data_IF_270263180077
#
_entry.id   IF_270263180077
#
_cell.length_a   1.000
_cell.length_b   1.000
_cell.length_c   1.000
_cell.angle_alpha   90.00
_cell.angle_beta   90.00
_cell.angle_gamma   90.00
#
_symmetry.space_group_name_H-M   'P 1'
#
loop_
_entity.id
_entity.type
_entity.pdbx_description
1 polymer ?
#
# COMPACT_ATOMS: atom_id res chain seq x y z
N UNK A 1 -13.56 -15.36 -14.04
CA UNK A 1 -11.88 -16.16 -14.77
C UNK A 1 -11.51 -16.83 -13.77
N UNK A 2 -11.60 -18.03 -13.84
CA UNK A 2 -10.68 -18.71 -12.65
C UNK A 2 -9.27 -18.59 -12.86
N UNK A 3 -8.55 -18.67 -11.83
CA UNK A 3 -6.71 -18.29 -11.80
C UNK A 3 -6.12 -19.49 -12.51
N UNK A 4 -6.39 -20.84 -12.62
CA UNK A 4 -5.73 -21.78 -12.96
C UNK A 4 -5.89 -21.78 -14.80
N UNK A 5 -7.03 -21.23 -15.41
CA UNK A 5 -7.09 -21.28 -16.82
C UNK A 5 -6.35 -20.03 -17.31
N UNK A 6 -5.99 -18.83 -16.29
CA UNK A 6 -5.38 -17.99 -16.07
C UNK A 6 -3.97 -18.22 -16.65
N UNK A 7 -2.90 -19.16 -15.63
CA UNK A 7 -2.28 -19.84 -15.49
C UNK A 7 -1.97 -20.88 -16.39
N UNK A 8 -2.81 -21.55 -17.12
CA UNK A 8 -2.60 -22.39 -18.66
C UNK A 8 -2.42 -21.68 -19.68
N UNK A 9 -3.40 -20.56 -19.87
CA UNK A 9 -2.98 -19.30 -20.79
C UNK A 9 -1.61 -18.79 -21.10
N UNK A 10 -1.22 -18.35 -19.34
CA UNK A 10 0.18 -17.57 -19.73
C UNK A 10 1.26 -18.81 -19.59
N UNK A 11 1.10 -20.38 -19.40
CA UNK A 11 2.42 -20.91 -19.59
C UNK A 11 2.12 -20.99 -21.13
N UNK A 12 1.41 -21.10 -21.78
CA UNK A 12 1.22 -21.11 -23.15
C UNK A 12 1.59 -20.51 -23.90
N UNK A 13 1.56 -19.19 -23.36
CA UNK A 13 1.82 -18.14 -24.34
C UNK A 13 3.80 -17.83 -24.06
N UNK A 14 4.10 -17.94 -22.91
CA UNK A 14 5.41 -18.17 -22.36
C UNK A 14 6.28 -19.20 -23.19
N UNK A 15 5.75 -20.40 -23.25
CA UNK A 15 6.24 -21.66 -24.19
C UNK A 15 6.48 -21.55 -25.63
N UNK A 16 5.26 -20.49 -26.29
CA UNK A 16 5.26 -20.24 -27.97
C UNK A 16 6.23 -18.86 -27.79
N UNK A 17 6.63 -18.49 -26.98
CA UNK A 17 7.73 -17.10 -27.06
C UNK A 17 6.28 -15.82 -27.54
N UNK A 18 5.24 -16.02 -27.01
CA UNK A 18 4.32 -14.83 -27.12
C UNK A 18 4.43 -13.98 -26.49
N UNK A 19 4.70 -14.82 -25.21
CA UNK A 19 4.89 -14.33 -23.73
C UNK A 19 6.66 -13.65 -23.39
N UNK A 20 7.17 -12.54 -23.46
CA UNK A 20 8.56 -12.37 -22.82
C UNK A 20 8.23 -11.73 -21.55
N UNK A 21 8.98 -12.39 -20.34
CA UNK A 21 9.34 -12.35 -18.90
C UNK A 21 10.86 -11.50 -19.04
N UNK A 22 11.47 -10.68 -19.81
CA UNK A 22 12.68 -10.10 -19.78
C UNK A 22 12.05 -8.55 -18.55
N UNK A 23 12.22 -9.11 -17.30
CA UNK A 23 11.98 -8.44 -15.89
C UNK A 23 12.73 -7.24 -16.44
N UNK A 24 13.01 -6.26 -15.22
CA UNK A 24 13.47 -5.05 -15.19
C UNK A 24 15.58 -5.31 -14.90
N UNK A 25 15.75 -4.88 -16.36
CA UNK A 25 17.39 -4.93 -16.17
C UNK A 25 18.07 -4.31 -15.34
N UNK A 26 18.93 -4.83 -14.62
CA UNK A 26 19.65 -4.29 -13.85
C UNK A 26 20.29 -2.51 -14.36
N UNK A 27 20.22 -2.53 -15.10
CA UNK A 27 21.07 -0.99 -15.86
C UNK A 27 19.17 -0.23 -15.93
N UNK A 28 18.33 -1.04 -16.40
CA UNK A 28 17.17 -0.15 -16.20
C UNK A 28 16.49 0.07 -14.77
N UNK A 29 17.01 -0.69 -14.26
CA UNK A 29 16.78 0.00 -12.28
C UNK A 29 17.79 0.92 -12.26
N UNK A 30 18.79 0.66 -12.85
CA UNK A 30 20.09 2.19 -12.06
C UNK A 30 19.87 3.77 -12.96
N UNK A 31 18.88 3.63 -13.90
CA UNK A 31 18.49 4.43 -14.31
C UNK A 31 17.32 5.60 -13.96
N UNK A 32 16.36 4.43 -13.10
CA UNK A 32 15.40 5.41 -12.20
C UNK A 32 16.11 5.96 -11.21
N UNK A 33 17.04 5.47 -10.79
CA UNK A 33 17.92 6.39 -9.53
C UNK A 33 18.62 7.51 -9.55
N UNK A 34 18.92 7.70 -10.91
CA UNK A 34 19.93 8.46 -11.29
C UNK A 34 19.41 10.20 -11.45
N UNK A 35 18.19 10.03 -11.10
CA UNK A 35 17.52 11.60 -11.23
C UNK A 35 17.22 12.82 -9.98
N UNK A 36 17.96 11.52 -8.54
CA UNK A 36 17.52 12.57 -7.54
C UNK A 36 18.97 13.41 -7.14
N UNK A 37 20.25 13.19 -7.56
CA UNK A 37 21.67 12.95 -6.83
C UNK A 37 22.30 14.42 -7.07
N UNK A 38 21.99 15.68 -7.83
CA UNK A 38 22.89 16.75 -8.66
C UNK A 38 22.02 18.17 -7.60
N UNK A 39 22.12 18.81 -6.49
CA UNK A 39 22.28 20.26 -6.48
C UNK A 39 22.07 20.21 -4.93
N UNK A 40 22.76 20.00 -4.30
CA UNK A 40 23.56 21.19 -3.00
C UNK A 40 24.56 20.76 -2.30
N UNK A 41 25.56 21.71 -2.84
CA UNK A 41 27.09 22.12 -2.46
C UNK A 41 27.35 23.61 -2.52
N UNK A 42 26.24 24.58 -1.93
CA UNK A 42 27.38 25.72 -1.38
C UNK A 42 25.77 26.61 -0.95
N UNK A 43 26.39 26.94 0.33
CA UNK A 43 25.93 27.93 0.72
C UNK A 43 25.43 28.32 2.40
N UNK A 44 26.97 28.15 2.67
CA UNK A 44 27.15 28.50 4.62
C UNK A 44 26.62 30.19 4.59
N UNK A 45 25.82 30.17 5.76
CA UNK A 45 25.46 31.38 6.26
C UNK A 45 24.78 32.87 5.98
N UNK A 46 23.35 32.76 6.02
CA UNK A 46 22.82 33.95 6.20
C UNK A 46 21.50 33.67 7.50
N UNK A 47 22.02 34.48 8.65
CA UNK A 47 21.08 34.46 9.59
C UNK A 47 19.91 34.73 9.42
N UNK A 48 18.66 33.93 9.47
CA UNK A 48 17.55 34.16 8.91
C UNK A 48 16.81 33.44 10.38
N UNK A 49 15.96 34.41 11.27
CA UNK A 49 15.37 33.96 12.00
C UNK A 49 14.39 32.55 12.12
N UNK A 50 14.23 31.74 12.49
CA UNK A 50 13.66 30.58 11.96
C UNK A 50 12.68 30.63 11.83
N UNK A 51 11.68 30.52 10.82
CA UNK A 51 10.13 30.23 10.48
C UNK A 51 9.81 29.38 10.89
N UNK A 52 8.61 29.66 11.80
CA UNK A 52 7.57 28.22 12.28
C UNK A 52 7.60 27.06 11.31
N UNK A 53 8.77 26.47 12.42
CA UNK A 53 8.73 24.38 11.12
C UNK A 53 7.11 24.72 10.88
N UNK A 54 6.66 24.80 9.67
CA UNK A 54 4.93 23.99 9.45
C UNK A 54 5.32 22.87 9.59
N UNK A 55 4.46 22.17 10.85
CA UNK A 55 4.55 21.18 11.73
C UNK A 55 4.19 20.18 10.08
N UNK A 56 5.07 18.85 10.32
CA UNK A 56 5.28 17.97 9.34
C UNK A 56 3.87 17.05 9.52
N UNK A 57 3.10 16.91 8.71
CA UNK A 57 1.74 15.89 8.31
C UNK A 57 2.32 14.73 9.44
N UNK A 58 1.38 14.71 10.09
CA UNK A 58 1.60 12.93 11.19
C UNK A 58 1.97 11.98 9.62
N UNK A 59 2.68 11.00 9.96
CA UNK A 59 2.97 9.98 9.08
C UNK A 59 1.93 9.14 8.99
N UNK A 60 0.64 8.99 9.38
CA UNK A 60 -0.37 8.53 9.38
C UNK A 60 -1.40 9.53 9.20
N UNK A 61 -2.20 9.93 7.67
CA UNK A 61 -2.93 11.19 7.64
C UNK A 61 -4.97 10.40 8.70
N UNK A 62 -4.97 9.02 8.39
CA UNK A 62 -6.14 8.37 9.46
C UNK A 62 -6.27 9.22 10.89
N UNK A 63 -7.19 9.12 11.07
CA UNK A 63 -7.24 9.59 12.43
C UNK A 63 -6.88 8.28 13.35
N UNK A 64 -6.15 8.33 14.73
CA UNK A 64 -5.96 6.94 15.59
C UNK A 64 -6.42 7.39 17.35
N UNK A 65 -7.69 7.71 17.30
CA UNK A 65 -8.03 7.59 18.37
C UNK A 65 -7.39 6.81 19.45
N UNK A 66 -6.71 6.80 20.53
CA UNK A 66 -5.96 6.23 21.45
C UNK A 66 -6.50 4.71 22.07
N UNK A 67 -7.83 5.09 21.97
CA UNK A 67 -8.81 3.69 22.57
C UNK A 67 -8.98 3.03 21.29
N UNK A 68 -8.88 2.85 19.96
CA UNK A 68 -8.97 2.35 18.83
C UNK A 68 -7.16 1.60 18.30
N UNK A 69 -6.57 2.29 18.74
CA UNK A 69 -5.07 2.06 17.90
C UNK A 69 -3.49 2.13 18.73
N UNK A 70 -2.96 1.21 18.77
CA UNK A 70 -1.73 1.53 19.17
C UNK A 70 -0.67 2.01 18.04
N UNK A 71 0.15 2.99 18.21
CA UNK A 71 0.98 3.57 17.00
C UNK A 71 2.28 3.03 16.71
N UNK A 72 2.44 3.36 15.60
CA UNK A 72 4.08 2.57 15.56
C UNK A 72 5.16 2.94 14.09
N UNK A 73 5.27 4.00 14.68
CA UNK A 73 5.53 5.18 13.57
C UNK A 73 4.72 5.03 12.58
N UNK A 74 5.23 4.80 11.31
CA UNK A 74 3.99 4.64 9.92
C UNK A 74 3.12 3.73 10.10
N UNK A 75 2.91 3.07 11.37
CA UNK A 75 2.23 1.74 11.14
C UNK A 75 0.87 1.90 12.46
N UNK A 76 -0.34 1.56 12.49
CA UNK A 76 -0.72 1.32 13.36
C UNK A 76 -1.78 0.10 13.87
N UNK A 77 -1.75 -0.58 14.47
CA UNK A 77 -2.52 -1.75 15.32
C UNK A 77 -3.66 -1.77 15.78
N UNK A 78 -4.82 -1.94 15.44
CA UNK A 78 -5.90 -2.11 15.73
C UNK A 78 -5.72 -2.76 16.92
N UNK A 79 -6.61 -2.23 18.36
CA UNK A 79 -6.43 -3.00 19.90
C UNK A 79 -7.72 -3.70 20.06
N UNK A 80 -7.57 -5.16 20.07
CA UNK A 80 -8.08 -6.45 20.25
C UNK A 80 -9.45 -5.32 21.03
N UNK A 81 -9.59 -5.68 22.21
CA UNK A 81 -10.93 -4.76 22.87
C UNK A 81 -11.50 -4.04 22.28
N UNK A 82 -11.44 -3.04 21.16
CA UNK A 82 -12.20 -1.84 19.60
C UNK A 82 -12.99 -2.76 19.25
N UNK A 83 -12.94 -4.34 18.72
CA UNK A 83 -13.22 -5.08 17.78
C UNK A 83 -14.71 -5.71 18.74
N UNK A 84 -14.83 -5.66 19.90
CA UNK A 84 -15.96 -6.23 20.45
C UNK A 84 -17.06 -5.66 19.95
N UNK A 85 -17.98 -7.02 20.08
CA UNK A 85 -19.24 -6.17 19.43
C UNK A 85 -19.14 -5.67 18.04
N UNK A 86 -18.02 -5.68 17.23
CA UNK A 86 -17.70 -5.64 15.54
C UNK A 86 -18.31 -7.26 15.13
N UNK A 87 -18.94 -6.85 13.96
CA UNK A 87 -18.97 -8.35 13.37
C UNK A 87 -18.23 -9.10 12.43
N UNK A 88 -18.85 -9.50 11.61
CA UNK A 88 -17.01 -10.06 10.28
C UNK A 88 -17.13 -8.97 9.76
N UNK A 89 -17.64 -7.66 9.26
CA UNK A 89 -16.63 -6.86 8.71
C UNK A 89 -16.28 -5.82 9.21
N UNK A 90 -14.94 -5.66 9.19
CA UNK A 90 -14.06 -4.43 10.46
C UNK A 90 -14.64 -2.90 9.91
N UNK A 91 -14.92 -2.35 10.58
CA UNK A 91 -15.43 -0.81 9.99
C UNK A 91 -13.94 0.02 9.17
N UNK A 92 -14.15 0.97 8.36
CA UNK A 92 -12.86 1.59 8.23
C UNK A 92 -12.00 2.14 8.94
N UNK A 93 -12.64 2.87 10.10
CA UNK A 93 -12.16 3.86 11.47
C UNK A 93 -11.60 2.86 12.07
N UNK A 94 -11.82 1.35 12.11
CA UNK A 94 -11.13 0.44 13.15
C UNK A 94 -9.98 0.01 12.02
N UNK A 95 -9.69 -0.42 11.05
CA UNK A 95 -8.83 -0.76 10.25
C UNK A 95 -7.42 -0.45 10.30
N UNK A 96 -6.43 -1.94 10.36
CA UNK A 96 -5.37 -1.48 11.04
C UNK A 96 -4.78 -0.46 9.74
N UNK A 97 -3.18 0.02 10.23
CA UNK A 97 -2.66 0.49 8.70
C UNK A 97 -1.07 -0.05 9.01
N UNK A 98 -0.77 -0.60 7.82
CA UNK A 98 0.71 -1.08 7.66
C UNK A 98 1.02 -0.20 6.51
N UNK A 99 1.60 0.86 6.26
CA UNK A 99 2.70 1.32 5.48
C UNK A 99 4.57 1.49 5.65
N UNK A 100 5.41 1.02 4.46
CA UNK A 100 6.54 1.39 4.85
C UNK A 100 6.88 3.35 4.45
N UNK A 101 5.89 3.69 3.78
CA UNK A 101 6.34 4.76 4.30
C UNK A 101 5.53 6.03 4.31
N UNK A 102 5.53 7.12 4.84
CA UNK A 102 4.53 8.27 5.51
C UNK A 102 3.73 8.03 4.18
N UNK A 103 1.84 8.43 4.66
CA UNK A 103 0.55 8.20 3.81
C UNK A 103 0.59 9.78 2.98
N UNK A 104 0.88 9.36 1.62
CA UNK A 104 0.91 10.58 0.68
C UNK A 104 -0.50 11.18 0.30
N UNK A 105 -0.68 12.50 0.48
CA UNK A 105 -1.84 13.31 0.06
C UNK A 105 -1.88 13.13 -1.80
N UNK A 106 -2.75 12.46 -1.67
CA UNK A 106 -3.15 12.50 -3.86
C UNK A 106 -4.51 13.14 -3.71
N UNK A 107 -4.26 14.18 -4.64
CA UNK A 107 -5.02 15.15 -5.60
C UNK A 107 -6.12 14.50 -6.61
N UNK A 108 -7.16 13.88 -6.45
CA UNK A 108 -8.01 13.01 -7.61
C UNK A 108 -8.17 13.35 -8.99
N UNK A 109 -7.83 14.68 -9.20
CA UNK A 109 -8.10 15.37 -10.42
C UNK A 109 -6.67 15.21 -11.49
N UNK A 110 -5.57 15.36 -10.24
CA UNK A 110 -4.45 15.01 -11.33
C UNK A 110 -4.08 13.75 -11.03
N UNK A 111 -4.41 13.09 -10.44
CA UNK A 111 -3.95 11.39 -10.45
C UNK A 111 -4.34 10.52 -11.76
N UNK A 112 -3.09 9.43 -11.83
CA UNK A 112 -3.48 8.72 -13.66
C UNK A 112 -3.05 7.55 -12.87
N UNK A 113 -3.76 6.52 -13.51
CA UNK A 113 -3.08 4.91 -12.94
C UNK A 113 -2.66 4.92 -14.56
N UNK A 114 -1.04 4.09 -14.63
CA UNK A 114 -0.37 4.02 -15.63
C UNK A 114 -0.16 2.17 -15.71
N UNK A 115 -0.97 1.75 -16.98
CA UNK A 115 -0.62 0.59 -17.22
C UNK A 115 0.61 -0.18 -18.39
N UNK A 116 1.47 -0.74 -18.33
CA UNK A 116 2.25 -1.29 -19.01
C UNK A 116 2.72 -2.56 -18.63
N UNK A 117 3.08 -3.28 -20.24
CA UNK A 117 3.91 -4.58 -19.99
C UNK A 117 2.96 -5.32 -21.13
N UNK A 118 4.12 -6.27 -21.46
CA UNK A 118 3.75 -6.94 -22.71
C UNK A 118 2.43 -8.21 -22.22
N UNK A 119 1.79 -8.27 -21.10
CA UNK A 119 0.83 -9.08 -20.81
C UNK A 119 -0.69 -8.14 -21.18
N UNK A 120 -0.57 -6.84 -21.91
CA UNK A 120 -1.63 -6.06 -22.34
C UNK A 120 -1.58 -6.16 -23.65
N UNK A 121 -2.99 -5.60 -24.19
CA UNK A 121 -3.06 -5.33 -25.26
C UNK A 121 -2.44 -4.56 -26.46
N UNK A 122 -1.76 -4.90 -27.11
CA UNK A 122 -0.59 -3.84 -27.85
C UNK A 122 0.88 -3.79 -27.19
N UNK A 123 0.99 -4.55 -25.91
CA UNK A 123 1.68 -4.36 -25.03
C UNK A 123 2.78 -2.55 -24.92
N UNK A 124 2.13 -2.04 -24.39
CA UNK A 124 2.58 -0.68 -23.93
C UNK A 124 3.72 -0.77 -23.18
N UNK A 125 4.37 -0.05 -23.46
CA UNK A 125 5.98 0.29 -22.62
C UNK A 125 5.67 1.27 -21.07
N UNK A 126 6.70 1.07 -20.38
CA UNK A 126 6.85 2.59 -18.94
C UNK A 126 7.15 3.82 -20.04
N UNK A 127 7.78 4.38 -21.01
CA UNK A 127 7.68 5.39 -21.79
C UNK A 127 6.56 5.95 -22.57
N UNK A 128 5.21 4.41 -22.94
CA UNK A 128 3.96 4.96 -23.63
C UNK A 128 3.01 4.03 -22.74
N UNK A 129 2.54 4.41 -21.80
CA UNK A 129 1.21 3.22 -21.02
C UNK A 129 -0.10 3.85 -21.45
N UNK A 130 -0.61 3.13 -21.09
CA UNK A 130 -2.12 3.39 -20.81
C UNK A 130 -2.04 4.27 -19.97
N UNK A 131 -2.96 5.17 -20.10
CA UNK A 131 -3.39 6.09 -18.35
C UNK A 131 -4.80 6.13 -18.36
N UNK A 132 -5.18 5.46 -17.14
CA UNK A 132 -6.73 6.12 -16.88
C UNK A 132 -6.69 7.20 -15.53
N UNK A 133 -7.37 8.34 -15.79
CA UNK A 133 -7.88 9.04 -14.58
C UNK A 133 -8.55 8.31 -13.50
N UNK A 134 -8.40 8.72 -12.17
CA UNK A 134 -9.79 8.48 -11.40
C UNK A 134 -10.98 8.34 -11.43
N UNK A 135 -11.82 9.38 -12.00
CA UNK A 135 -12.63 9.36 -13.00
C UNK A 135 -13.61 8.83 -13.78
N UNK A 136 -12.27 7.86 -14.35
CA UNK A 136 -12.47 6.75 -15.65
C UNK A 136 -12.45 5.65 -14.89
N UNK A 137 -11.55 5.53 -14.02
CA UNK A 137 -11.68 3.98 -12.96
C UNK A 137 -12.63 4.06 -12.47
N UNK A 138 -13.19 5.05 -11.72
CA UNK A 138 -14.59 4.61 -10.81
C UNK A 138 -15.87 4.47 -11.72
N UNK A 139 -15.90 4.49 -13.62
CA UNK A 139 -16.48 3.99 -14.10
C UNK A 139 -16.59 2.82 -14.65
N UNK A 140 -15.27 2.25 -14.56
CA UNK A 140 -15.23 1.19 -15.09
C UNK A 140 -16.70 -0.28 -14.08
N UNK A 141 -17.26 -1.34 -15.04
CA UNK A 141 -17.83 -2.28 -14.10
C UNK A 141 -16.97 -3.00 -12.82
N UNK A 142 -17.79 -2.78 -11.98
CA UNK A 142 -17.14 -3.08 -10.47
C UNK A 142 -17.87 -4.42 -9.48
N UNK A 143 -16.75 -5.43 -9.05
CA UNK A 143 -16.89 -6.62 -8.31
C UNK A 143 -17.15 -6.23 -6.83
N UNK A 144 -17.64 -6.99 -5.97
CA UNK A 144 -17.29 -6.69 -4.42
C UNK A 144 -17.00 -8.25 -3.86
N UNK A 145 -16.03 -8.35 -3.38
CA UNK A 145 -15.40 -9.66 -2.76
C UNK A 145 -15.53 -8.64 -1.14
N UNK A 146 -15.65 -10.24 -0.36
CA UNK A 146 -14.92 -9.63 0.93
C UNK A 146 -13.95 -10.89 1.34
N UNK A 147 -12.70 -9.84 1.49
CA UNK A 147 -11.61 -10.32 1.40
C UNK A 147 -10.85 -9.92 3.10
N UNK A 148 -10.39 -10.99 3.81
CA UNK A 148 -9.68 -10.74 4.78
C UNK A 148 -8.00 -10.63 4.26
N UNK A 149 -7.73 -9.28 4.64
CA UNK A 149 -6.04 -8.61 4.73
C UNK A 149 -5.62 -8.57 5.82
N UNK A 150 -4.36 -9.22 5.98
CA UNK A 150 -3.81 -9.38 7.04
C UNK A 150 -2.07 -9.36 6.62
N UNK A 151 -1.61 -8.58 7.62
CA UNK A 151 -0.16 -8.60 7.61
C UNK A 151 1.20 -9.66 8.10
N UNK A 152 1.74 -9.74 6.39
CA UNK A 152 2.36 -11.24 7.09
C UNK A 152 3.41 -10.98 8.34
N UNK A 153 3.58 -9.95 8.97
CA UNK A 153 3.79 -10.03 10.46
C UNK A 153 3.34 -10.00 11.28
N UNK A 154 2.09 -10.37 11.45
CA UNK A 154 0.66 -10.35 12.29
C UNK A 154 1.22 -11.55 13.46
N UNK A 155 1.09 -11.58 14.79
CA UNK A 155 1.33 -12.34 15.45
C UNK A 155 3.08 -12.83 15.58
N UNK A 156 3.81 -11.75 15.21
CA UNK A 156 5.18 -11.64 15.32
C UNK A 156 5.47 -11.89 16.75
N UNK A 157 5.13 -10.93 17.58
CA UNK A 157 5.42 -10.82 19.43
C UNK A 157 5.42 -12.15 20.05
N UNK A 158 4.44 -13.28 19.16
CA UNK A 158 4.70 -14.64 19.71
C UNK A 158 5.84 -15.65 19.63
N UNK A 159 6.39 -15.64 18.50
CA UNK A 159 7.51 -16.25 18.57
C UNK A 159 8.77 -15.63 19.48
N UNK A 160 8.86 -14.10 19.95
CA UNK A 160 9.55 -14.12 21.24
C UNK A 160 9.27 -14.43 22.39
N UNK A 161 7.48 -14.18 22.78
CA UNK A 161 6.79 -14.33 24.08
C UNK A 161 6.19 -15.67 24.09
N UNK A 162 6.02 -16.89 23.64
CA UNK A 162 5.65 -18.17 23.65
C UNK A 162 6.86 -18.69 22.80
N UNK A 163 7.42 -18.56 22.15
CA UNK A 163 8.78 -19.98 21.64
C UNK A 163 10.12 -19.53 21.80
N UNK A 164 10.30 -18.47 23.04
CA UNK A 164 11.67 -17.77 23.34
C UNK A 164 12.54 -17.47 21.79
N UNK A 165 12.22 -17.76 20.58
CA UNK A 165 12.98 -17.12 19.51
C UNK A 165 12.62 -15.77 18.41
N UNK A 166 13.42 -14.42 19.08
CA UNK A 166 13.25 -13.50 18.53
C UNK A 166 12.98 -14.01 17.11
N UNK A 167 11.76 -13.12 16.30
CA UNK A 167 11.62 -13.10 14.30
C UNK A 167 12.76 -11.89 14.36
N UNK A 168 13.44 -12.98 12.73
CA UNK A 168 14.63 -12.30 12.25
C UNK A 168 14.66 -10.57 11.53
N UNK A 169 13.39 -9.88 11.64
CA UNK A 169 12.73 -9.38 11.50
C UNK A 169 13.20 -7.42 12.16
N UNK A 170 13.48 -6.50 11.19
CA UNK A 170 13.80 -5.49 11.94
C UNK A 170 12.36 -4.90 13.40
N UNK A 171 13.30 -4.34 14.46
CA UNK A 171 12.69 -3.89 15.92
C UNK A 171 11.29 -2.57 15.03
N UNK A 172 10.51 -2.69 15.11
CA UNK A 172 9.45 -1.60 14.49
C UNK A 172 7.73 -2.17 13.98
N UNK A 173 8.24 -3.27 14.04
CA UNK A 173 7.01 -4.09 13.31
C UNK A 173 6.04 -5.32 13.89
N UNK A 174 6.38 -4.62 15.25
CA UNK A 174 5.16 -5.40 16.02
C UNK A 174 3.84 -4.97 15.62
N UNK A 175 3.29 -6.79 15.25
CA UNK A 175 1.93 -6.29 15.18
C UNK A 175 1.41 -7.46 16.47
N UNK A 176 1.19 -7.37 17.54
CA UNK A 176 1.09 -8.45 18.73
C UNK A 176 -0.06 -8.82 18.60
N UNK A 177 -1.68 -8.95 18.04
CA UNK A 177 -2.71 -9.85 17.68
C UNK A 177 -2.20 -10.92 16.72
N UNK A 178 -2.67 -11.92 17.71
CA UNK A 178 -3.48 -12.79 16.22
C UNK A 178 -4.71 -12.60 16.24
N UNK A 179 -5.46 -12.05 14.86
CA UNK A 179 -6.67 -11.82 14.52
C UNK A 179 -8.31 -11.94 15.00
N UNK A 180 -8.49 -10.99 14.02
CA UNK A 180 -9.19 -11.16 12.93
C UNK A 180 -8.64 -10.50 11.60
N UNK A 181 -8.55 -11.47 11.01
CA UNK A 181 -8.16 -10.89 9.75
C UNK A 181 -9.40 -9.59 9.05
N UNK A 182 -9.35 -8.57 9.09
CA UNK A 182 -10.36 -7.35 8.72
C UNK A 182 -10.52 -7.82 7.29
N UNK A 183 -12.20 -8.61 7.08
CA UNK A 183 -12.76 -8.82 6.20
C UNK A 183 -13.42 -7.25 5.46
N UNK A 184 -12.30 -6.90 4.71
CA UNK A 184 -12.91 -6.18 3.73
C UNK A 184 -13.93 -6.27 2.64
N UNK A 185 -14.78 -5.41 2.18
CA UNK A 185 -15.63 -5.54 1.46
C UNK A 185 -14.53 -4.26 0.24
N UNK A 186 -14.56 -4.98 -0.40
CA UNK A 186 -13.82 -4.18 -1.61
C UNK A 186 -14.16 -2.94 -1.87
N UNK A 187 -13.67 -1.81 -1.58
CA UNK A 187 -13.34 -0.42 -1.63
C UNK A 187 -15.24 -0.09 -1.42
N UNK A 188 -15.44 0.88 0.01
CA UNK A 188 -16.45 1.77 0.12
C UNK A 188 -16.51 2.87 -0.51
N UNK A 189 -16.71 2.77 -1.85
CA UNK A 189 -16.72 4.03 -2.53
C UNK A 189 -18.11 4.84 -2.67
N UNK A 190 -18.86 3.99 -1.64
CA UNK A 190 -20.84 4.12 -1.73
C UNK A 190 -21.06 4.47 -0.63
N UNK A 191 -20.64 5.39 0.83
CA UNK A 191 -21.68 5.86 1.68
C UNK A 191 -21.50 7.30 2.34
N UNK A 192 -21.51 8.40 1.03
CA UNK A 192 -22.16 9.02 1.68
C UNK A 192 -23.70 9.53 1.98
N UNK A 193 -24.27 8.91 2.73
CA UNK A 193 -25.65 9.68 3.26
C UNK A 193 -25.53 11.22 3.43
N UNK A 194 -25.77 11.92 2.53
CA UNK A 194 -26.21 13.25 3.34
C UNK A 194 -27.05 13.49 4.50
N UNK A 195 -27.01 13.69 5.17
CA UNK A 195 -27.83 14.55 6.65
C UNK A 195 -27.76 16.07 5.82
#
# INVERSE_FOLDING_TARGET
MREAEYDRTRLGQFLAGEARADGLTRRGLMRLSAGVGLGVAAGAAIGGAAAPALAADPPILKPLPPDLFTAFGTNAETKWESLRGTGHLVPVDRFFVRNHTLTPRIDPDAWRLRLFGTGLRGAPTAGAPVEISYRQLRRLPSDTVTAAIECAGNGRSFFTSQQGRPSRAPRGSSARSAWPAGRACGCPLCSSTPA
#
